data_IF_134489707617
#
_entry.id   IF_134489707617
#
_cell.length_a   1.000
_cell.length_b   1.000
_cell.length_c   1.000
_cell.angle_alpha   90.00
_cell.angle_beta   90.00
_cell.angle_gamma   90.00
#
_symmetry.space_group_name_H-M   'P 1'
#
loop_
_entity.id
_entity.type
_entity.pdbx_description
1 polymer ?
#
# COMPACT_ATOMS: atom_id res chain seq x y z
N UNK A 1 9.84 -73.58 -1.60
CA UNK A 1 8.97 -72.29 -1.83
C UNK A 1 9.35 -71.07 -1.40
N UNK A 2 10.02 -70.51 -1.66
CA UNK A 2 10.92 -69.62 -1.60
C UNK A 2 11.19 -68.07 -1.95
N UNK A 3 10.66 -68.44 -3.57
CA UNK A 3 10.36 -67.14 -4.99
C UNK A 3 9.37 -66.85 -4.99
N UNK A 4 8.22 -67.36 -4.93
CA UNK A 4 6.92 -66.88 -5.07
C UNK A 4 6.73 -65.54 -4.69
N UNK A 5 7.55 -65.27 -3.34
CA UNK A 5 7.04 -64.10 -2.32
C UNK A 5 7.72 -62.54 -2.80
N UNK A 6 8.82 -63.11 -3.95
CA UNK A 6 9.42 -62.00 -4.42
C UNK A 6 8.92 -61.23 -5.67
N UNK A 7 8.04 -61.86 -6.50
CA UNK A 7 7.44 -61.45 -7.51
C UNK A 7 6.44 -60.49 -6.91
N UNK A 8 5.91 -60.91 -5.84
CA UNK A 8 4.65 -59.71 -5.63
C UNK A 8 5.67 -58.05 -5.49
N UNK A 9 6.31 -58.08 -4.91
CA UNK A 9 7.28 -56.93 -4.42
C UNK A 9 7.57 -56.15 -5.94
N UNK A 10 7.92 -56.59 -7.12
CA UNK A 10 7.85 -55.89 -8.06
C UNK A 10 7.35 -55.44 -9.07
N UNK A 11 6.20 -55.86 -8.43
CA UNK A 11 4.63 -55.51 -9.72
C UNK A 11 3.87 -54.55 -9.38
N UNK A 12 4.46 -54.16 -7.44
CA UNK A 12 3.86 -52.75 -7.00
C UNK A 12 4.30 -51.69 -7.63
N UNK A 13 5.52 -51.74 -8.06
CA UNK A 13 6.58 -50.03 -8.15
C UNK A 13 6.41 -49.46 -9.07
N UNK A 14 5.46 -49.68 -10.10
CA UNK A 14 5.29 -49.27 -11.58
C UNK A 14 4.09 -48.20 -11.80
N UNK A 15 3.97 -47.88 -10.75
CA UNK A 15 2.14 -46.76 -10.87
C UNK A 15 2.66 -45.39 -10.00
N UNK A 16 4.55 -45.27 -10.12
CA UNK A 16 4.50 -43.82 -10.39
C UNK A 16 3.77 -43.31 -11.53
N UNK A 17 2.56 -42.87 -11.27
CA UNK A 17 2.28 -41.73 -12.19
C UNK A 17 2.85 -40.47 -12.19
N UNK A 18 3.37 -40.66 -13.19
CA UNK A 18 4.26 -38.88 -13.25
C UNK A 18 2.58 -37.97 -12.95
N UNK A 19 2.80 -37.30 -12.12
CA UNK A 19 1.68 -36.26 -11.92
C UNK A 19 2.05 -35.25 -12.83
N UNK A 20 2.22 -35.30 -13.80
CA UNK A 20 2.35 -33.90 -15.06
C UNK A 20 1.91 -33.11 -14.25
N UNK A 21 2.32 -31.85 -13.10
CA UNK A 21 2.02 -30.96 -12.75
C UNK A 21 1.42 -29.90 -13.80
N UNK A 22 0.59 -30.00 -14.67
CA UNK A 22 0.13 -29.37 -16.04
C UNK A 22 -0.32 -28.08 -15.37
N UNK A 23 1.01 -27.16 -15.47
CA UNK A 23 0.68 -25.54 -14.78
C UNK A 23 -0.01 -25.00 -15.76
N UNK A 24 -0.88 -23.98 -15.70
CA UNK A 24 -1.63 -23.47 -16.82
C UNK A 24 -1.10 -22.08 -16.85
N UNK A 25 -1.06 -21.91 -18.60
CA UNK A 25 -0.13 -20.60 -19.06
C UNK A 25 -1.29 -19.24 -18.90
N UNK A 26 -1.40 -18.50 -18.08
CA UNK A 26 -2.33 -16.89 -17.99
C UNK A 26 -1.84 -16.41 -19.54
N UNK A 27 -2.82 -16.17 -20.12
CA UNK A 27 -2.71 -15.14 -20.85
C UNK A 27 -3.62 -14.18 -20.95
N UNK A 28 -3.48 -13.03 -21.10
CA UNK A 28 -4.09 -11.34 -20.86
C UNK A 28 -4.14 -10.49 -22.37
N UNK A 29 -5.28 -10.95 -23.09
CA UNK A 29 -5.43 -9.90 -24.39
C UNK A 29 -6.53 -8.64 -24.11
N UNK A 30 -6.98 -7.96 -24.87
CA UNK A 30 -7.82 -6.63 -24.85
C UNK A 30 -7.35 -5.49 -24.02
N UNK A 31 -6.01 -5.64 -23.32
CA UNK A 31 -5.68 -4.89 -22.59
C UNK A 31 -4.11 -3.81 -23.00
N UNK A 32 -3.89 -2.79 -22.63
CA UNK A 32 -2.51 -2.35 -23.37
C UNK A 32 -2.18 -1.61 -21.71
N UNK A 33 -0.72 -0.96 -22.17
CA UNK A 33 -0.25 0.03 -21.21
C UNK A 33 -0.24 -0.38 -19.85
N UNK A 34 -0.92 0.84 -18.94
CA UNK A 34 -1.21 0.43 -17.54
C UNK A 34 -2.01 -0.56 -17.28
N UNK A 35 -2.91 -0.24 -17.67
CA UNK A 35 -4.27 -1.85 -17.32
C UNK A 35 -3.49 -2.64 -17.59
N UNK A 36 -2.82 -3.36 -18.29
CA UNK A 36 -2.09 -4.89 -18.47
C UNK A 36 -1.41 -4.14 -17.38
N UNK A 37 -0.63 -3.78 -17.46
CA UNK A 37 0.99 -3.98 -16.56
C UNK A 37 -0.35 -4.39 -14.83
N UNK A 38 -1.06 -3.39 -14.30
CA UNK A 38 -1.34 -3.97 -13.57
C UNK A 38 -2.65 -5.16 -13.02
N UNK A 39 -3.29 -5.55 -14.36
CA UNK A 39 -3.91 -6.82 -14.47
C UNK A 39 -3.20 -8.33 -14.07
N UNK A 40 -1.60 -8.27 -14.76
CA UNK A 40 -0.74 -8.78 -14.76
C UNK A 40 -0.02 -9.13 -13.71
N UNK A 41 0.05 -7.95 -12.49
CA UNK A 41 0.88 -7.71 -11.48
C UNK A 41 -0.21 -8.14 -10.53
N UNK A 42 -1.73 -8.63 -10.64
CA UNK A 42 -2.35 -8.91 -9.70
C UNK A 42 -2.45 -10.57 -10.17
N UNK A 43 -2.76 -11.04 -11.53
CA UNK A 43 -2.53 -12.24 -11.82
C UNK A 43 -1.46 -13.26 -11.22
N UNK A 44 -0.21 -12.58 -11.23
CA UNK A 44 0.99 -13.05 -10.81
C UNK A 44 1.27 -13.73 -9.34
N UNK A 45 -0.02 -13.18 -8.17
CA UNK A 45 -0.47 -13.61 -6.78
C UNK A 45 -0.86 -14.60 -6.82
N UNK A 46 -1.80 -15.16 -8.62
CA UNK A 46 -1.95 -16.56 -8.08
C UNK A 46 -1.24 -17.63 -8.58
N UNK A 47 -0.82 -18.26 -7.43
CA UNK A 47 0.41 -19.97 -7.81
C UNK A 47 -0.59 -20.72 -8.79
N UNK A 48 0.70 -20.42 -9.78
CA UNK A 48 -0.13 -21.23 -11.05
C UNK A 48 0.56 -22.64 -10.89
N UNK A 49 0.87 -23.26 -9.91
CA UNK A 49 1.17 -24.97 -9.97
C UNK A 49 -0.63 -25.68 -9.19
N UNK A 50 -1.64 -24.53 -8.81
CA UNK A 50 -3.20 -25.41 -9.15
C UNK A 50 -3.01 -26.28 -10.43
N UNK A 51 -3.85 -27.54 -10.29
CA UNK A 51 -3.53 -28.79 -10.79
C UNK A 51 -4.51 -28.77 -11.89
N UNK A 52 -5.14 -27.90 -12.39
CA UNK A 52 -6.66 -27.95 -13.05
C UNK A 52 -6.92 -26.68 -13.72
N UNK A 53 -7.44 -26.43 -14.85
CA UNK A 53 -8.15 -25.65 -15.03
C UNK A 53 -9.58 -25.01 -15.19
N UNK A 54 -10.27 -25.39 -13.94
CA UNK A 54 -11.61 -26.02 -13.69
C UNK A 54 -12.20 -24.36 -13.73
N UNK A 55 -13.65 -24.72 -13.15
CA UNK A 55 -14.43 -23.41 -12.90
C UNK A 55 -14.30 -22.33 -12.00
N UNK A 56 -13.34 -23.42 -10.75
CA UNK A 56 -12.70 -22.25 -9.67
C UNK A 56 -11.60 -21.53 -10.10
N UNK A 57 -10.37 -22.02 -10.79
CA UNK A 57 -9.42 -21.16 -11.23
C UNK A 57 -10.19 -19.86 -12.07
N UNK A 58 -11.02 -20.19 -12.80
CA UNK A 58 -11.38 -19.29 -14.16
C UNK A 58 -11.79 -18.12 -13.47
N UNK A 59 -12.88 -18.73 -11.80
CA UNK A 59 -13.01 -17.31 -11.04
C UNK A 59 -12.41 -16.33 -10.59
N UNK A 60 -11.40 -17.15 -10.01
CA UNK A 60 -10.04 -16.43 -9.24
C UNK A 60 -9.58 -15.66 -10.40
N UNK A 61 -9.28 -16.27 -11.55
CA UNK A 61 -8.52 -14.94 -12.78
C UNK A 61 -9.94 -14.03 -13.39
N UNK A 62 -10.93 -14.44 -12.80
CA UNK A 62 -11.88 -13.21 -13.08
C UNK A 62 -11.85 -12.31 -12.63
N UNK A 63 -11.94 -12.81 -11.08
CA UNK A 63 -12.17 -11.80 -9.77
C UNK A 63 -10.32 -11.20 -9.68
N UNK A 64 -9.67 -11.53 -10.27
CA UNK A 64 -8.00 -10.68 -10.16
C UNK A 64 -8.06 -10.05 -11.20
N UNK A 65 -8.56 -10.08 -12.16
CA UNK A 65 -8.52 -8.93 -13.38
C UNK A 65 -9.43 -7.82 -13.15
N UNK A 66 -10.87 -8.42 -12.59
CA UNK A 66 -11.27 -7.12 -12.04
C UNK A 66 -11.17 -6.43 -10.89
N UNK A 67 -10.32 -6.87 -10.01
CA UNK A 67 -9.88 -6.02 -9.42
C UNK A 67 -8.39 -5.39 -9.84
N UNK A 68 -7.21 -5.68 -10.82
CA UNK A 68 -7.07 -4.76 -11.60
C UNK A 68 -7.52 -3.79 -11.98
N UNK A 69 -8.43 -4.34 -12.65
CA UNK A 69 -9.48 -2.75 -13.28
C UNK A 69 -9.93 -2.07 -12.66
N UNK A 70 -10.51 -2.50 -11.47
CA UNK A 70 -11.78 -1.75 -10.58
C UNK A 70 -9.96 -0.30 -10.30
N UNK A 71 -9.48 -1.00 -9.66
CA UNK A 71 -8.32 -0.12 -9.13
C UNK A 71 -7.69 1.21 -9.82
N UNK A 72 -7.99 0.97 -11.27
CA UNK A 72 -7.97 1.80 -12.66
C UNK A 72 -8.98 2.28 -13.13
N UNK A 73 -10.50 2.53 -12.28
CA UNK A 73 -11.36 3.22 -12.95
C UNK A 73 -12.66 2.19 -13.57
N UNK A 74 -12.14 0.70 -14.05
CA UNK A 74 -12.77 0.40 -14.99
C UNK A 74 -13.41 -0.85 -13.93
N UNK A 75 -14.86 -0.83 -13.89
CA UNK A 75 -15.57 -1.63 -12.90
C UNK A 75 -16.75 -2.79 -13.60
N UNK A 76 -16.94 -2.48 -14.85
CA UNK A 76 -17.82 -3.36 -15.57
C UNK A 76 -17.32 -3.52 -16.71
N UNK A 77 -15.99 -4.76 -16.77
CA UNK A 77 -15.30 -5.28 -17.53
C UNK A 77 -16.22 -6.53 -18.12
N UNK A 78 -16.15 -6.72 -19.62
CA UNK A 78 -16.17 -8.30 -20.01
C UNK A 78 -15.15 -8.93 -20.01
N UNK A 79 -15.14 -10.19 -19.91
CA UNK A 79 -14.42 -11.04 -19.56
C UNK A 79 -14.81 -12.05 -19.82
N UNK A 80 -13.76 -13.00 -21.17
CA UNK A 80 -14.54 -13.83 -21.99
C UNK A 80 -12.84 -14.95 -21.96
N UNK A 81 -13.33 -16.57 -21.54
CA UNK A 81 -12.04 -17.59 -21.06
C UNK A 81 -12.37 -18.25 -22.29
N UNK A 82 -11.24 -18.37 -23.03
CA UNK A 82 -10.60 -19.49 -24.03
C UNK A 82 -9.71 -20.59 -23.73
N UNK A 83 -9.51 -21.84 -23.54
CA UNK A 83 -9.00 -22.96 -23.19
C UNK A 83 -8.53 -23.39 -24.04
N UNK A 84 -6.73 -23.12 -24.65
CA UNK A 84 -6.36 -23.74 -25.79
C UNK A 84 -5.71 -25.23 -25.39
N UNK A 85 -5.59 -26.16 -25.88
CA UNK A 85 -5.04 -27.09 -25.59
C UNK A 85 -3.45 -27.34 -26.12
N UNK A 86 -2.20 -28.32 -25.48
CA UNK A 86 -1.56 -27.65 -24.77
C UNK A 86 -0.62 -28.18 -26.33
N UNK A 87 0.43 -27.33 -26.80
CA UNK A 87 1.58 -27.85 -27.91
C UNK A 87 2.06 -28.80 -27.61
N UNK A 88 2.29 -29.46 -28.88
CA UNK A 88 3.36 -30.49 -29.20
C UNK A 88 4.56 -30.93 -27.38
N UNK A 89 4.75 -29.57 -27.28
CA UNK A 89 6.02 -29.28 -26.26
C UNK A 89 5.27 -28.21 -25.22
N UNK A 90 4.40 -28.35 -24.19
CA UNK A 90 4.63 -26.98 -23.64
C UNK A 90 3.11 -27.11 -22.84
N UNK A 91 2.80 -26.30 -21.91
CA UNK A 91 1.54 -26.12 -21.07
C UNK A 91 0.06 -25.60 -21.74
N UNK A 92 -0.61 -26.06 -21.22
CA UNK A 92 -2.16 -26.06 -21.34
C UNK A 92 -1.96 -24.28 -21.44
N UNK A 93 -2.87 -23.16 -22.27
CA UNK A 93 -2.81 -21.96 -21.78
C UNK A 93 -4.64 -21.25 -21.66
N UNK A 94 -4.25 -20.76 -20.59
CA UNK A 94 -6.28 -20.01 -20.65
C UNK A 94 -5.61 -18.67 -20.91
N UNK A 95 -6.72 -18.39 -21.94
CA UNK A 95 -6.73 -16.71 -22.38
C UNK A 95 -7.91 -16.25 -22.34
N UNK A 96 -7.81 -15.28 -21.32
CA UNK A 96 -9.31 -14.20 -21.01
C UNK A 96 -8.64 -12.86 -22.00
N UNK A 97 -9.98 -13.08 -22.67
CA UNK A 97 -9.97 -11.87 -23.49
C UNK A 97 -10.86 -11.12 -22.74
N UNK A 98 -10.41 -9.38 -22.33
CA UNK A 98 -10.63 -8.61 -21.44
C UNK A 98 -11.36 -7.13 -22.15
N UNK A 99 -12.36 -6.77 -22.21
CA UNK A 99 -12.77 -5.44 -22.62
C UNK A 99 -13.06 -4.69 -21.07
N UNK A 100 -12.77 -3.82 -21.16
CA UNK A 100 -12.41 -2.67 -20.05
C UNK A 100 -13.83 -2.34 -19.39
N UNK A 101 -14.45 -1.76 -20.57
CA UNK A 101 -15.72 -1.01 -20.69
C UNK A 101 -15.76 0.15 -20.42
N UNK A 102 -16.55 0.94 -20.00
CA UNK A 102 -16.56 2.70 -19.57
C UNK A 102 -16.24 2.82 -18.29
N UNK A 103 -15.12 3.89 -18.26
CA UNK A 103 -14.75 3.91 -17.30
C UNK A 103 -15.16 5.24 -16.25
N UNK A 104 -15.08 4.59 -15.23
CA UNK A 104 -15.63 6.05 -13.60
C UNK A 104 -14.33 7.29 -13.94
N UNK A 105 -15.28 7.81 -13.86
CA UNK A 105 -14.15 9.51 -14.10
C UNK A 105 -14.66 10.04 -12.62
N UNK A 106 -13.60 10.94 -12.54
CA UNK A 106 -13.29 11.88 -11.28
C UNK A 106 -14.57 12.81 -11.45
N UNK A 107 -15.53 12.74 -10.72
CA UNK A 107 -16.98 13.99 -10.37
C UNK A 107 -16.30 15.07 -9.25
N UNK A 108 -15.61 14.69 -8.13
CA UNK A 108 -15.36 15.65 -7.38
C UNK A 108 -13.92 15.15 -6.52
N UNK A 109 -13.24 15.92 -6.02
CA UNK A 109 -11.61 15.70 -4.75
C UNK A 109 -11.90 16.57 -4.08
N UNK A 110 -12.82 16.17 -2.91
CA UNK A 110 -13.51 17.24 -2.16
C UNK A 110 -12.60 16.75 -0.65
N UNK A 111 -11.95 18.21 -0.21
CA UNK A 111 -10.73 17.67 0.77
C UNK A 111 -11.03 19.01 1.77
N UNK A 112 -11.04 18.62 3.24
CA UNK A 112 -11.32 19.34 3.75
C UNK A 112 -10.11 20.01 4.78
N UNK A 113 -9.36 20.58 5.08
CA UNK A 113 -7.99 20.90 6.14
C UNK A 113 -8.82 21.49 7.38
N UNK A 114 -8.64 20.74 8.46
CA UNK A 114 -8.87 21.73 9.92
C UNK A 114 -7.15 21.20 10.53
N UNK A 115 -7.38 22.42 12.00
CA UNK A 115 -6.02 22.34 12.76
C UNK A 115 -5.40 22.85 11.87
N UNK A 116 -3.48 23.12 12.05
CA UNK A 116 -2.74 23.78 11.18
C UNK A 116 -2.47 23.21 10.38
N UNK A 117 -2.77 22.11 9.70
CA UNK A 117 -2.95 21.71 8.15
C UNK A 117 -3.26 22.54 7.42
N UNK A 118 -4.54 23.35 7.38
CA UNK A 118 -5.92 24.37 6.83
C UNK A 118 -4.52 25.67 6.29
N UNK A 119 -3.48 26.41 7.17
CA UNK A 119 -2.67 27.10 6.24
C UNK A 119 -1.28 26.82 6.55
N UNK A 120 -0.89 25.74 6.15
CA UNK A 120 0.74 24.56 6.50
C UNK A 120 1.02 24.37 5.02
N UNK A 121 1.69 25.05 4.13
CA UNK A 121 2.47 24.48 3.10
C UNK A 121 2.58 23.74 2.15
N UNK A 122 3.18 22.86 3.32
CA UNK A 122 3.01 21.47 2.59
C UNK A 122 1.48 20.73 2.60
N UNK A 123 0.80 21.15 3.22
CA UNK A 123 -0.59 20.54 3.03
C UNK A 123 -1.43 21.34 1.97
N UNK A 124 -1.11 22.69 1.95
CA UNK A 124 -1.77 23.26 1.03
C UNK A 124 -1.28 23.02 -0.69
N UNK A 125 0.36 22.58 -0.51
CA UNK A 125 0.62 22.36 -1.82
C UNK A 125 0.60 20.60 -2.44
N UNK A 126 0.03 20.07 -0.88
CA UNK A 126 -0.71 18.68 -1.20
C UNK A 126 -1.92 18.77 -2.04
N UNK A 127 -2.76 19.79 -1.62
CA UNK A 127 -4.19 19.79 -2.50
C UNK A 127 -3.85 20.18 -4.03
N UNK A 128 -2.68 20.40 -4.65
CA UNK A 128 -2.57 21.00 -5.97
C UNK A 128 -2.35 19.50 -6.94
N UNK A 129 -1.58 18.50 -6.07
CA UNK A 129 -1.83 16.94 -6.62
C UNK A 129 -2.82 16.10 -6.38
N UNK A 130 -4.44 17.05 -6.76
CA UNK A 130 -5.00 15.91 -6.57
C UNK A 130 -5.72 16.15 -8.03
N UNK A 131 -6.57 15.23 -8.83
CA UNK A 131 -6.61 14.13 -10.22
C UNK A 131 -7.84 15.76 -10.35
N UNK A 132 -7.59 16.14 -11.70
CA UNK A 132 -8.48 16.88 -12.13
C UNK A 132 -10.00 16.24 -12.14
N UNK A 133 -10.80 17.05 -12.21
CA UNK A 133 -12.70 16.46 -12.66
C UNK A 133 -12.47 16.46 -14.06
N UNK A 134 -12.97 14.90 -14.40
CA UNK A 134 -13.53 14.62 -15.81
C UNK A 134 -12.23 13.45 -16.31
N UNK A 135 -10.74 13.40 -15.27
CA UNK A 135 -9.84 12.43 -15.80
C UNK A 135 -10.80 10.73 -15.68
N UNK A 136 -10.01 9.72 -16.01
CA UNK A 136 -10.18 8.38 -15.28
C UNK A 136 -9.92 7.96 -14.09
N UNK A 137 -10.60 7.49 -12.95
CA UNK A 137 -10.17 7.16 -11.50
C UNK A 137 -9.28 6.30 -11.38
N UNK A 138 -8.33 6.55 -10.94
CA UNK A 138 -6.84 6.17 -10.38
C UNK A 138 -7.19 5.67 -8.86
N UNK A 139 -7.52 4.60 -8.07
CA UNK A 139 -8.08 4.48 -6.62
C UNK A 139 -6.33 4.89 -6.20
N UNK A 140 -5.26 4.44 -6.59
CA UNK A 140 -4.02 4.79 -5.90
C UNK A 140 -3.81 6.28 -5.79
N UNK A 141 -4.28 7.05 -6.19
CA UNK A 141 -4.47 8.61 -6.12
C UNK A 141 -5.28 9.04 -4.82
N UNK A 142 -5.90 8.63 -5.04
CA UNK A 142 -7.11 8.41 -2.85
C UNK A 142 -5.97 7.93 -2.37
N UNK A 143 -5.45 6.82 -2.36
CA UNK A 143 -4.82 6.17 -1.01
C UNK A 143 -3.23 6.83 -1.04
N UNK A 144 -2.93 7.53 -1.82
CA UNK A 144 -1.56 7.89 -2.00
C UNK A 144 -1.93 9.44 -1.58
N UNK A 145 -3.12 9.68 -1.80
CA UNK A 145 -2.75 11.35 -1.07
C UNK A 145 -3.19 11.52 0.29
N UNK A 146 -4.03 10.26 0.53
CA UNK A 146 -4.36 9.94 2.16
C UNK A 146 -2.95 9.31 3.16
N UNK A 147 -1.96 8.87 2.30
CA UNK A 147 -1.16 8.63 2.74
C UNK A 147 0.03 9.93 2.87
N UNK A 148 0.06 10.71 2.21
CA UNK A 148 0.99 11.85 2.44
C UNK A 148 0.22 13.05 2.87
N UNK A 149 -1.04 12.99 3.60
CA UNK A 149 -1.37 13.26 4.58
C UNK A 149 -0.62 13.21 5.83
N UNK A 150 -0.59 11.61 6.26
CA UNK A 150 -0.01 11.05 7.25
C UNK A 150 1.01 11.29 7.08
N UNK A 151 2.17 11.42 6.17
CA UNK A 151 3.56 11.40 6.15
C UNK A 151 3.97 13.00 6.49
N UNK A 152 3.00 14.18 6.29
CA UNK A 152 3.58 15.26 6.71
C UNK A 152 3.26 15.72 7.87
N UNK A 153 2.18 14.95 8.99
CA UNK A 153 1.40 15.45 9.88
C UNK A 153 2.47 14.61 10.98
N UNK A 154 3.53 13.21 10.46
CA UNK A 154 4.79 12.46 11.28
C UNK A 154 5.95 13.41 10.93
N UNK A 155 6.16 14.23 9.60
CA UNK A 155 7.66 14.72 9.74
C UNK A 155 7.55 16.14 10.25
N UNK A 156 6.40 16.65 10.59
CA UNK A 156 6.17 18.42 10.98
C UNK A 156 5.39 18.08 12.60
N UNK A 157 5.02 16.82 12.91
CA UNK A 157 4.81 17.01 14.68
C UNK A 157 3.29 17.30 14.66
N UNK A 158 2.56 16.24 14.15
CA UNK A 158 0.77 16.53 13.71
C UNK A 158 0.36 15.40 14.53
N UNK A 159 1.19 15.33 15.80
CA UNK A 159 0.77 13.92 16.55
C UNK A 159 -0.61 13.65 16.73
N UNK A 160 -1.43 14.35 16.55
CA UNK A 160 -3.19 14.38 17.27
C UNK A 160 -3.96 14.58 15.35
N UNK A 161 -2.96 14.27 14.66
CA UNK A 161 -3.72 14.40 13.59
C UNK A 161 -4.73 13.06 12.97
N UNK A 162 -5.94 13.49 12.49
CA UNK A 162 -6.88 12.50 12.34
C UNK A 162 -7.39 12.46 11.28
N UNK A 163 -8.70 11.19 10.60
CA UNK A 163 -9.30 11.75 9.44
C UNK A 163 -10.74 11.54 9.99
N UNK A 164 -11.46 12.65 10.33
CA UNK A 164 -13.34 12.72 10.82
C UNK A 164 -13.81 12.20 9.60
N UNK A 165 -13.32 12.26 8.61
CA UNK A 165 -13.66 11.33 7.29
C UNK A 165 -12.79 11.11 5.97
N UNK A 166 -12.93 9.63 5.42
CA UNK A 166 -12.15 9.67 4.49
C UNK A 166 -13.16 8.54 3.32
N UNK A 167 -13.80 8.86 2.33
CA UNK A 167 -14.40 7.94 2.00
C UNK A 167 -13.79 8.02 0.19
N UNK A 168 -14.27 7.23 -0.48
CA UNK A 168 -14.37 7.29 -1.64
C UNK A 168 -15.32 6.53 -2.16
N UNK A 169 -16.70 7.27 -2.85
CA UNK A 169 -17.57 7.03 -3.43
C UNK A 169 -17.92 6.87 -4.59
N UNK A 170 -18.11 5.49 -4.82
CA UNK A 170 -18.32 5.47 -6.53
C UNK A 170 -19.78 5.31 -6.71
N UNK A 171 -20.27 6.09 -7.55
CA UNK A 171 -21.41 6.01 -8.48
C UNK A 171 -21.58 5.73 -9.78
N UNK A 172 -21.62 4.18 -9.74
CA UNK A 172 -21.96 3.83 -10.86
C UNK A 172 -22.72 3.65 -12.47
N UNK A 173 -23.89 3.92 -11.62
CA UNK A 173 -25.29 4.59 -12.80
C UNK A 173 -24.24 5.96 -13.14
N UNK A 174 -23.35 6.72 -12.84
CA UNK A 174 -23.25 8.15 -13.63
C UNK A 174 -22.03 8.06 -13.86
N UNK A 175 -21.21 6.72 -13.59
CA UNK A 175 -19.81 6.75 -13.97
C UNK A 175 -18.82 7.41 -13.54
N UNK A 176 -19.07 7.85 -11.86
CA UNK A 176 -18.85 9.53 -11.20
C UNK A 176 -18.21 8.81 -10.19
N UNK A 177 -16.71 8.89 -9.50
CA UNK A 177 -15.94 9.05 -8.00
C UNK A 177 -16.13 10.32 -7.47
N UNK A 178 -16.31 10.38 -6.10
CA UNK A 178 -15.94 11.47 -5.44
C UNK A 178 -15.40 10.91 -4.17
N UNK A 179 -14.18 12.40 -3.81
CA UNK A 179 -13.61 12.33 -2.83
C UNK A 179 -14.77 12.27 -1.82
N UNK A 180 -14.89 12.19 -0.56
CA UNK A 180 -14.71 12.95 0.57
C UNK A 180 -14.06 12.58 1.87
N UNK A 181 -12.54 13.32 2.15
CA UNK A 181 -11.84 13.36 3.23
C UNK A 181 -12.07 15.01 3.82
N UNK A 182 -12.18 14.53 5.28
CA UNK A 182 -12.40 15.73 6.41
C UNK A 182 -10.98 15.15 7.45
N UNK A 183 -9.86 16.07 7.26
CA UNK A 183 -8.76 15.88 7.97
C UNK A 183 -8.42 16.98 8.80
N UNK A 184 -8.22 16.39 10.02
CA UNK A 184 -7.74 17.50 11.17
C UNK A 184 -6.38 16.84 11.47
N UNK A 185 -5.47 18.13 11.41
CA UNK A 185 -4.06 17.81 11.68
C UNK A 185 -3.89 18.24 13.20
N UNK A 186 -4.78 18.99 13.67
CA UNK A 186 -4.91 19.13 15.32
C UNK A 186 -3.41 20.29 15.19
N UNK A 187 -2.96 20.29 15.80
CA UNK A 187 -1.44 21.56 16.26
C UNK A 187 -0.13 20.58 16.27
N UNK A 188 0.95 21.43 15.83
CA UNK A 188 2.08 21.03 15.63
C UNK A 188 2.48 20.87 17.33
N UNK A 189 3.37 20.14 17.40
CA UNK A 189 4.19 19.68 18.87
C UNK A 189 5.20 20.31 18.70
N UNK A 190 5.89 20.61 19.90
CA UNK A 190 7.44 21.75 20.03
C UNK A 190 7.98 21.07 20.72
N UNK A 191 9.25 20.65 20.05
CA UNK A 191 10.59 20.20 20.90
C UNK A 191 10.28 20.59 22.35
N UNK A 192 10.37 19.56 23.12
CA UNK A 192 10.59 20.19 24.81
C UNK A 192 12.20 19.70 25.49
N UNK A 193 12.30 19.87 26.47
CA UNK A 193 13.82 19.43 26.77
C UNK A 193 14.29 18.42 26.59
N UNK A 194 15.71 17.89 26.59
CA UNK A 194 15.94 16.88 26.06
C UNK A 194 17.13 16.16 26.90
N UNK A 195 16.73 14.90 27.59
CA UNK A 195 17.01 14.64 28.52
C UNK A 195 18.46 13.17 28.31
N UNK A 196 19.50 13.33 28.58
CA UNK A 196 20.34 12.52 28.21
C UNK A 196 20.43 11.14 29.32
N UNK A 197 19.91 9.56 29.36
CA UNK A 197 20.46 8.80 30.09
C UNK A 197 21.58 8.01 29.63
N UNK A 198 22.78 7.25 30.67
CA UNK A 198 24.05 6.49 30.40
C UNK A 198 25.19 6.80 29.40
N UNK A 199 25.04 8.25 29.49
CA UNK A 199 26.33 8.74 29.56
C UNK A 199 27.42 8.69 30.14
N UNK A 200 28.67 9.12 29.40
CA UNK A 200 29.60 9.12 30.67
C UNK A 200 30.17 10.35 30.55
N UNK A 201 29.55 11.30 29.31
CA UNK A 201 29.99 12.33 29.01
C UNK A 201 29.12 13.48 29.82
N UNK A 202 29.63 14.74 30.14
CA UNK A 202 28.75 15.99 31.01
C UNK A 202 27.95 16.09 30.20
N UNK A 203 26.52 16.45 30.79
CA UNK A 203 25.36 16.59 30.18
C UNK A 203 25.54 18.08 29.50
N UNK A 204 25.91 19.12 29.68
CA UNK A 204 26.32 20.50 29.18
C UNK A 204 27.45 20.22 28.16
N UNK A 205 27.53 19.53 27.24
CA UNK A 205 28.69 19.14 25.85
C UNK A 205 27.52 18.52 25.17
N UNK A 206 26.60 17.89 25.68
CA UNK A 206 25.54 16.86 24.95
C UNK A 206 24.24 17.66 24.58
N UNK A 207 23.98 18.92 25.69
CA UNK A 207 23.16 19.59 25.01
C UNK A 207 23.85 20.53 24.08
N UNK A 208 25.09 21.18 24.11
CA UNK A 208 25.54 21.85 22.68
C UNK A 208 25.12 20.91 21.38
N UNK A 209 25.18 19.88 21.59
CA UNK A 209 25.06 18.82 20.07
C UNK A 209 23.58 19.35 19.52
N UNK A 210 22.44 19.58 20.14
CA UNK A 210 21.09 19.75 20.43
C UNK A 210 20.92 20.69 19.30
N UNK A 211 20.05 20.00 17.87
CA UNK A 211 20.04 21.46 16.76
C UNK A 211 18.84 22.58 16.95
N UNK A 212 18.22 21.99 17.76
CA UNK A 212 17.09 22.62 18.43
C UNK A 212 17.14 23.38 19.65
N UNK A 213 16.20 24.32 19.61
CA UNK A 213 15.74 24.75 21.03
C UNK A 213 14.20 24.41 21.87
N UNK A 214 14.32 24.57 22.88
CA UNK A 214 13.08 23.79 23.88
C UNK A 214 11.85 25.31 23.35
N UNK A 215 10.62 24.86 22.88
CA UNK A 215 9.66 25.60 22.09
C UNK A 215 9.83 25.45 20.68
N UNK A 216 10.77 24.81 20.16
CA UNK A 216 11.08 25.17 18.39
C UNK A 216 9.78 23.87 17.90
N UNK A 217 9.11 24.46 16.79
CA UNK A 217 8.19 23.28 16.17
C UNK A 217 9.04 21.91 15.99
N UNK A 218 8.42 20.71 16.38
CA UNK A 218 8.78 19.64 15.97
C UNK A 218 9.15 19.59 14.31
N UNK A 219 10.49 18.89 13.85
CA UNK A 219 10.50 18.35 12.53
C UNK A 219 11.37 17.21 12.66
N UNK A 220 11.11 15.84 12.04
CA UNK A 220 11.73 14.72 12.44
C UNK A 220 13.04 15.10 11.71
N UNK A 221 13.63 15.63 10.78
CA UNK A 221 14.36 15.73 10.45
C UNK A 221 15.59 16.14 11.58
N UNK A 222 15.39 16.70 12.43
CA UNK A 222 16.15 17.14 13.57
C UNK A 222 16.18 15.81 14.51
N UNK A 223 15.89 15.19 15.00
CA UNK A 223 15.83 14.20 15.61
C UNK A 223 16.83 13.34 14.31
N UNK A 224 16.93 13.21 13.70
CA UNK A 224 18.15 12.66 12.88
C UNK A 224 19.11 13.56 12.95
N UNK A 225 19.19 14.48 13.13
CA UNK A 225 20.12 15.65 12.81
C UNK A 225 20.89 15.55 14.42
N UNK A 226 20.23 15.60 15.53
CA UNK A 226 20.49 14.77 16.83
C UNK A 226 21.28 13.74 16.86
N UNK A 227 20.80 12.66 16.51
CA UNK A 227 21.51 11.30 16.33
C UNK A 227 22.77 11.62 15.64
N UNK A 228 22.87 11.64 14.24
CA UNK A 228 23.85 12.10 13.84
C UNK A 228 25.17 12.66 14.53
N UNK A 229 24.78 13.88 15.01
CA UNK A 229 26.10 14.64 15.67
C UNK A 229 26.21 14.02 17.16
N UNK A 230 25.19 13.18 17.38
CA UNK A 230 25.85 12.27 18.44
C UNK A 230 26.92 11.41 18.05
N UNK A 231 26.05 10.37 17.21
CA UNK A 231 27.61 9.29 16.54
C UNK A 231 28.52 9.59 15.90
N UNK A 232 28.55 11.17 16.05
CA UNK A 232 29.97 11.45 14.80
C UNK A 232 30.87 12.26 15.71
N UNK A 233 30.61 12.28 17.42
CA UNK A 233 31.33 12.57 18.38
C UNK A 233 32.25 11.04 18.30
N UNK A 234 32.10 10.01 18.32
CA UNK A 234 32.81 8.53 18.11
C UNK A 234 32.45 8.41 19.87
N UNK A 235 31.76 8.97 20.49
CA UNK A 235 31.50 8.75 22.39
C UNK A 235 30.83 7.58 22.95
N UNK A 236 30.07 7.23 21.50
CA UNK A 236 28.83 6.24 21.97
C UNK A 236 29.18 4.65 20.87
N UNK A 237 28.91 3.70 21.80
CA UNK A 237 28.86 2.41 21.05
C UNK A 237 27.34 2.55 20.41
N UNK A 238 26.09 3.18 20.77
CA UNK A 238 24.91 3.38 20.32
C UNK A 238 24.22 4.05 20.92
N UNK A 239 23.42 4.86 20.00
CA UNK A 239 22.63 6.52 20.12
C UNK A 239 20.88 5.50 20.16
N UNK A 240 20.57 6.12 20.47
CA UNK A 240 19.02 6.07 20.67
C UNK A 240 18.13 6.81 20.60
N UNK A 241 17.16 7.76 19.91
CA UNK A 241 16.50 8.98 20.63
C UNK A 241 15.02 8.94 20.34
N UNK A 242 14.51 8.79 21.33
CA UNK A 242 13.15 8.23 21.59
C UNK A 242 12.06 9.32 21.81
N UNK A 243 10.91 10.09 20.82
CA UNK A 243 10.24 11.08 21.51
C UNK A 243 9.46 10.53 22.92
N UNK A 244 9.36 11.29 23.56
CA UNK A 244 8.37 11.40 24.88
C UNK A 244 7.14 11.74 24.41
N UNK A 245 6.17 11.39 23.58
CA UNK A 245 4.82 11.66 23.33
C UNK A 245 3.66 11.95 25.00
N UNK A 246 4.05 13.29 25.25
CA UNK A 246 3.32 13.36 26.69
C UNK A 246 2.21 14.17 26.35
N UNK A 247 0.89 13.27 25.98
CA UNK A 247 -0.42 13.77 25.51
C UNK A 247 -0.44 14.56 26.43
N UNK A 248 -1.36 16.15 25.82
CA UNK A 248 -1.99 17.23 26.63
C UNK A 248 -3.14 16.68 27.01
N UNK A 249 -3.72 16.60 28.32
CA UNK A 249 -4.90 15.56 28.66
C UNK A 249 -5.94 17.15 28.31
N UNK A 250 -6.68 16.45 27.43
CA UNK A 250 -8.20 17.59 27.06
C UNK A 250 -8.26 17.99 28.02
N UNK A 251 -8.32 19.50 28.62
CA UNK A 251 -8.93 20.29 29.14
C UNK A 251 -10.54 20.29 29.05
N UNK A 252 -11.38 19.38 29.47
CA UNK A 252 -12.83 19.47 29.53
C UNK A 252 -13.36 20.34 30.40
N UNK A 253 -13.31 21.58 29.75
CA UNK A 253 -14.16 22.50 30.62
C UNK A 253 -15.66 22.17 30.51
N UNK A 254 -16.00 21.33 31.51
CA UNK A 254 -17.46 21.32 31.34
C UNK A 254 -18.15 22.85 32.05
N UNK A 255 -19.04 23.20 31.31
CA UNK A 255 -19.78 24.30 31.98
C UNK A 255 -20.46 24.07 33.27
#
# INVERSE_FOLDING_TARGET
MRYIRQLCCVSLLCLSGSAVAANVRLQVEGLSGQLEKNVRAQLSTIESDEVTPDRRFRARVDDAIREGLKALGYYQPTIEFDLRPPPKKGRQVLIAKVTPGVPVLIGGTDVVLRGGARTDKDYLKLLDTRPAIGTVLNQGDYENFKKSLTSIALRKGYFDSEFTKAQLGIALGLHKAFWDIDYNSGERYRFGHVTFEGSQIRDEYLQNLVPFKEGDEYESKDLAELNRRLSATGWFNSVVVAPQLIKRAKRKYYP
#
